data_IF_380658185947
#
_entry.id   IF_380658185947
#
_cell.length_a   1.000
_cell.length_b   1.000
_cell.length_c   1.000
_cell.angle_alpha   90.00
_cell.angle_beta   90.00
_cell.angle_gamma   90.00
#
_symmetry.space_group_name_H-M   'P 1'
#
loop_
_entity.id
_entity.type
_entity.pdbx_description
1 polymer ?
#
# COMPACT_ATOMS: atom_id res chain seq x y z
N UNK A 1 -4.97 -3.06 -24.57
CA UNK A 1 -5.30 -2.96 -22.71
C UNK A 1 -4.08 -1.91 -22.69
N UNK A 2 -4.84 -0.68 -22.37
CA UNK A 2 -3.45 -0.41 -21.47
C UNK A 2 -2.64 -0.71 -20.39
N UNK A 3 -1.41 -0.38 -20.19
CA UNK A 3 -0.27 -0.79 -19.29
C UNK A 3 -0.65 -0.68 -17.74
N UNK A 4 -1.01 -1.43 -17.09
CA UNK A 4 -1.88 -1.07 -15.66
C UNK A 4 -0.01 -0.46 -14.79
N UNK A 5 -0.15 1.05 -14.25
CA UNK A 5 1.02 1.68 -13.45
C UNK A 5 0.60 1.85 -12.21
N UNK A 6 -0.77 1.92 -12.10
CA UNK A 6 -1.40 2.79 -10.99
C UNK A 6 -2.25 1.25 -10.31
N UNK A 7 -2.11 1.23 -8.90
CA UNK A 7 -2.74 0.17 -7.73
C UNK A 7 -3.16 0.85 -6.69
N UNK A 8 -4.41 0.90 -6.14
CA UNK A 8 -5.12 1.23 -5.10
C UNK A 8 -5.80 -0.15 -4.40
N UNK A 9 -5.06 -0.28 -3.50
CA UNK A 9 -5.12 -1.70 -1.81
C UNK A 9 -6.20 -1.07 -0.88
N UNK A 10 -7.28 -1.14 -1.28
CA UNK A 10 -9.02 -0.81 -0.40
C UNK A 10 -8.60 -1.71 0.99
N UNK A 11 -8.03 -1.37 1.71
CA UNK A 11 -7.68 -1.99 2.90
C UNK A 11 -5.82 -2.49 3.21
N UNK A 12 -5.61 -2.32 4.53
CA UNK A 12 -4.35 -2.86 4.56
C UNK A 12 -4.20 -3.77 5.55
N UNK A 13 -5.30 -5.33 5.57
CA UNK A 13 -5.41 -6.17 6.82
C UNK A 13 -4.48 -7.05 5.96
N UNK A 14 -4.59 -8.54 6.84
CA UNK A 14 -3.28 -8.90 6.33
C UNK A 14 -2.91 -9.68 4.74
N UNK A 15 -4.26 -9.75 4.17
CA UNK A 15 -3.83 -10.18 2.57
C UNK A 15 -3.38 -8.86 1.55
N UNK A 16 -4.09 -7.98 2.24
CA UNK A 16 -3.99 -6.30 1.54
C UNK A 16 -2.52 -5.52 2.13
N UNK A 17 -2.21 -5.88 3.06
CA UNK A 17 -0.79 -5.83 3.09
C UNK A 17 0.60 -6.09 2.53
N UNK A 18 0.22 -8.02 2.29
CA UNK A 18 0.68 -8.72 1.81
C UNK A 18 0.77 -8.31 0.16
N UNK A 19 -0.45 -8.32 -1.00
CA UNK A 19 -0.18 -7.43 -2.06
C UNK A 19 0.50 -6.28 -2.37
N UNK A 20 -0.21 -5.11 -1.48
CA UNK A 20 0.59 -3.97 -1.23
C UNK A 20 2.07 -3.97 -0.98
N UNK A 21 2.63 -4.74 -0.16
CA UNK A 21 4.03 -4.69 -0.37
C UNK A 21 4.89 -5.34 -1.45
N UNK A 22 4.12 -6.63 -1.97
CA UNK A 22 4.38 -6.69 -3.88
C UNK A 22 4.30 -5.52 -4.72
N UNK A 23 3.09 -5.14 -4.62
CA UNK A 23 3.24 -3.86 -5.58
C UNK A 23 3.64 -2.88 -5.45
N UNK A 24 4.37 -2.23 -4.37
CA UNK A 24 4.90 -1.55 -3.99
C UNK A 24 6.62 -1.84 -4.51
N UNK A 25 7.24 -3.40 -4.28
CA UNK A 25 8.37 -3.57 -4.96
C UNK A 25 8.51 -4.12 -6.41
N UNK A 26 7.54 -4.04 -6.80
CA UNK A 26 7.32 -4.13 -8.84
C UNK A 26 7.75 -2.99 -9.32
N UNK A 27 8.89 -3.10 -9.76
CA UNK A 27 9.33 -1.91 -10.90
C UNK A 27 8.14 -1.36 -12.00
N UNK A 28 7.80 0.08 -12.10
CA UNK A 28 7.11 0.15 -12.94
C UNK A 28 5.23 0.47 -12.14
N UNK A 29 4.85 -0.08 -11.05
CA UNK A 29 4.01 0.17 -10.40
C UNK A 29 4.34 1.11 -9.26
N UNK A 30 2.74 1.92 -9.31
CA UNK A 30 2.45 2.96 -7.95
C UNK A 30 1.12 2.50 -7.05
N UNK A 31 1.54 2.40 -5.70
CA UNK A 31 1.05 1.73 -5.18
C UNK A 31 0.26 2.99 -3.95
N UNK A 32 -0.89 2.73 -3.75
CA UNK A 32 -1.64 3.72 -2.96
C UNK A 32 -2.69 2.87 -1.75
N UNK A 33 -2.97 2.69 -0.31
CA UNK A 33 -3.28 2.42 0.53
C UNK A 33 -4.43 3.37 0.49
N UNK A 34 -6.14 2.80 0.27
CA UNK A 34 -7.26 3.35 0.80
C UNK A 34 -7.86 2.68 2.02
N UNK A 35 -7.97 3.57 3.46
CA UNK A 35 -8.74 3.28 4.97
C UNK A 35 -8.91 4.29 5.00
N UNK A 36 -10.21 4.33 5.49
CA UNK A 36 -10.58 5.55 6.86
C UNK A 36 -10.14 6.03 8.02
N UNK A 37 -10.65 6.97 8.51
CA UNK A 37 -10.12 7.55 9.81
C UNK A 37 -9.35 7.23 10.51
N UNK A 38 -8.89 6.63 11.48
CA UNK A 38 -7.30 6.81 12.41
C UNK A 38 -6.63 6.05 11.57
N UNK A 39 -6.99 5.18 11.13
CA UNK A 39 -6.10 3.98 10.24
C UNK A 39 -5.64 4.56 8.62
N UNK A 40 -6.49 5.64 8.21
CA UNK A 40 -5.80 6.84 7.16
C UNK A 40 -4.57 7.75 7.98
N UNK A 41 -4.77 7.82 9.18
CA UNK A 41 -3.94 9.25 9.29
C UNK A 41 -2.88 8.36 10.11
N UNK A 42 -2.94 6.85 10.56
CA UNK A 42 -1.69 5.87 10.55
C UNK A 42 -1.15 5.69 9.74
N UNK A 43 -1.74 4.95 9.21
CA UNK A 43 -1.39 4.67 7.62
C UNK A 43 0.13 5.65 6.56
N UNK A 44 -0.59 7.35 7.14
CA UNK A 44 0.03 8.53 6.30
C UNK A 44 1.22 8.62 7.49
N UNK A 45 1.16 8.61 8.71
CA UNK A 45 2.70 8.86 9.44
C UNK A 45 3.22 7.61 9.56
N UNK A 46 3.28 6.78 9.46
CA UNK A 46 3.64 5.29 9.75
C UNK A 46 4.00 4.75 8.23
N UNK A 47 3.40 4.83 7.78
CA UNK A 47 2.93 4.09 6.46
C UNK A 47 2.88 2.59 6.94
N UNK A 48 2.94 1.34 6.18
CA UNK A 48 2.91 -0.17 6.21
C UNK A 48 3.88 -0.44 6.21
N UNK A 49 3.79 -1.92 7.68
CA UNK A 49 4.77 -2.70 8.19
C UNK A 49 4.35 -3.87 7.62
N UNK A 50 5.17 -4.53 6.95
CA UNK A 50 5.25 -6.40 7.03
C UNK A 50 6.40 -7.00 6.89
N UNK A 51 6.13 -7.96 8.12
CA UNK A 51 7.25 -8.66 9.06
C UNK A 51 8.35 -7.39 9.26
N UNK A 52 8.22 -6.58 9.68
CA UNK A 52 9.37 -5.72 10.21
C UNK A 52 9.61 -4.34 9.13
N UNK A 53 9.51 -4.49 7.80
CA UNK A 53 9.97 -3.94 6.96
C UNK A 53 8.92 -2.76 6.56
N UNK A 54 9.54 -1.53 6.53
CA UNK A 54 8.53 -0.58 6.26
C UNK A 54 8.39 -0.05 4.85
N UNK A 55 7.25 -0.02 4.81
CA UNK A 55 6.95 0.42 3.51
C UNK A 55 5.93 1.89 3.12
N UNK A 56 6.58 2.53 3.05
CA UNK A 56 6.13 4.15 2.94
C UNK A 56 5.06 4.21 1.29
N UNK A 57 3.90 3.70 1.21
CA UNK A 57 2.71 3.75 0.40
C UNK A 57 3.09 5.11 0.10
N UNK A 58 2.02 6.22 -1.13
CA UNK A 58 1.92 7.36 -1.30
C UNK A 58 0.54 7.31 -1.13
N UNK A 59 0.40 8.36 -0.78
CA UNK A 59 -1.63 8.67 -1.04
C UNK A 59 -2.06 8.67 -1.94
#
# INVERSE_FOLDING_TARGET
MKEIENVAELGAGAMGSYFASRFFETSGLHTSLVARDDRSDRLSRDGLVVNGKPFRVLK
#
